data_IF_539460428474
#
_entry.id   IF_539460428474
#
_cell.length_a   1.000
_cell.length_b   1.000
_cell.length_c   1.000
_cell.angle_alpha   90.00
_cell.angle_beta   90.00
_cell.angle_gamma   90.00
#
_symmetry.space_group_name_H-M   'P 1'
#
loop_
_entity.id
_entity.type
_entity.pdbx_description
1 polymer ?
#
# COMPACT_ATOMS: atom_id res chain seq x y z
N UNK A 1 14.07 61.55 31.46
CA UNK A 1 14.62 60.54 32.41
C UNK A 1 15.86 59.67 31.42
N UNK A 2 17.16 59.75 31.37
CA UNK A 2 17.98 59.09 30.94
C UNK A 2 18.03 58.03 31.67
N UNK A 3 17.68 56.93 30.17
CA UNK A 3 18.23 55.50 30.57
C UNK A 3 19.77 55.24 30.91
N UNK A 4 19.66 54.34 32.02
CA UNK A 4 20.95 54.09 32.05
C UNK A 4 22.05 53.47 31.21
N UNK A 5 23.33 53.45 30.50
CA UNK A 5 23.31 52.51 29.80
C UNK A 5 23.32 51.11 30.38
N UNK A 6 23.52 50.49 31.59
CA UNK A 6 23.04 49.53 32.07
C UNK A 6 21.65 49.05 31.59
N UNK A 7 20.84 50.24 31.85
CA UNK A 7 19.45 49.80 31.50
C UNK A 7 19.21 49.69 30.35
N UNK A 8 19.80 49.87 28.97
CA UNK A 8 20.33 50.04 27.79
C UNK A 8 20.68 48.87 27.18
N UNK A 9 21.63 48.39 27.73
CA UNK A 9 22.39 46.88 27.45
C UNK A 9 21.33 45.73 28.23
N UNK A 10 20.37 45.65 28.85
CA UNK A 10 19.28 44.59 29.38
C UNK A 10 18.59 44.79 27.99
N UNK A 11 17.82 46.16 27.98
CA UNK A 11 16.85 46.01 26.52
C UNK A 11 17.47 45.11 25.75
N UNK A 12 18.77 46.13 25.11
CA UNK A 12 18.97 45.15 23.80
C UNK A 12 19.67 43.59 23.87
N UNK A 13 20.01 43.25 25.25
CA UNK A 13 19.82 41.79 25.32
C UNK A 13 18.84 40.80 25.36
N UNK A 14 17.39 41.50 25.55
CA UNK A 14 15.93 41.26 25.70
C UNK A 14 15.77 41.11 24.09
N UNK A 15 15.55 41.92 23.29
CA UNK A 15 15.17 41.93 22.17
C UNK A 15 16.00 41.07 21.46
N UNK A 16 17.59 40.56 21.34
CA UNK A 16 18.33 39.68 20.49
C UNK A 16 17.98 38.15 21.10
N UNK A 17 17.63 37.96 22.38
CA UNK A 17 17.20 36.73 22.59
C UNK A 17 15.48 36.72 22.20
N UNK A 18 14.58 37.60 22.18
CA UNK A 18 13.13 37.59 21.32
C UNK A 18 13.46 37.28 19.85
N UNK A 19 14.01 37.55 19.36
CA UNK A 19 14.41 38.07 17.83
C UNK A 19 15.20 36.58 17.64
N UNK A 20 16.21 36.11 18.34
CA UNK A 20 16.79 34.43 18.22
C UNK A 20 15.38 33.31 18.25
N UNK A 21 14.89 33.33 19.46
CA UNK A 21 13.59 33.02 19.53
C UNK A 21 12.82 32.42 18.65
N UNK A 22 12.42 33.86 17.94
CA UNK A 22 11.41 34.33 16.94
C UNK A 22 11.85 33.69 15.11
N UNK A 23 13.40 33.57 15.34
CA UNK A 23 14.30 33.05 14.39
C UNK A 23 14.48 31.31 14.79
N UNK A 24 14.72 31.15 16.04
CA UNK A 24 14.32 29.86 15.98
C UNK A 24 12.82 29.25 15.93
N UNK A 25 12.11 29.69 15.99
CA UNK A 25 10.60 29.41 15.54
C UNK A 25 10.04 28.92 13.98
N UNK A 26 11.02 30.17 13.43
CA UNK A 26 10.67 30.41 11.92
C UNK A 26 11.75 29.42 11.43
N UNK A 27 12.40 28.75 12.02
CA UNK A 27 13.42 27.79 11.64
C UNK A 27 12.62 26.47 11.38
N UNK A 28 12.34 26.30 12.47
CA UNK A 28 11.27 25.12 13.28
C UNK A 28 9.85 24.56 12.04
N UNK A 29 9.44 26.16 11.87
CA UNK A 29 8.06 25.94 11.21
C UNK A 29 8.86 25.58 9.51
N UNK A 30 9.70 25.80 8.68
CA UNK A 30 9.97 25.55 7.88
C UNK A 30 11.00 23.87 7.65
N UNK A 31 10.80 23.23 8.81
CA UNK A 31 11.76 22.14 9.32
C UNK A 31 10.59 21.39 9.36
N UNK A 32 9.15 21.80 9.44
CA UNK A 32 7.85 20.70 9.73
C UNK A 32 7.50 19.88 8.11
N UNK A 33 7.51 18.58 9.18
CA UNK A 33 7.37 17.77 7.93
C UNK A 33 6.40 17.88 6.99
N UNK A 34 6.35 18.04 5.38
CA UNK A 34 5.34 18.49 4.41
C UNK A 34 4.40 17.78 4.87
N UNK A 35 3.03 17.89 5.59
CA UNK A 35 2.05 17.38 5.75
C UNK A 35 1.50 16.42 4.11
N UNK A 36 1.87 15.17 4.81
CA UNK A 36 1.27 14.46 3.65
C UNK A 36 -0.85 14.07 3.93
N UNK A 37 -1.29 14.57 2.79
CA UNK A 37 -2.54 14.41 3.11
C UNK A 37 -3.24 13.46 1.84
N UNK A 38 -4.33 12.07 2.45
CA UNK A 38 -4.39 10.96 1.71
C UNK A 38 -5.53 10.95 2.29
N UNK A 39 -6.80 10.24 0.86
CA UNK A 39 -7.91 9.57 1.19
C UNK A 39 -7.68 8.42 1.45
N UNK A 40 -9.46 7.91 1.96
CA UNK A 40 -9.44 6.70 2.65
C UNK A 40 -10.67 6.36 1.98
N UNK A 41 -11.26 5.45 2.21
CA UNK A 41 -12.50 4.85 1.65
C UNK A 41 -12.69 4.40 -0.21
N UNK A 42 -13.53 4.07 -0.08
CA UNK A 42 -14.27 3.69 -1.61
C UNK A 42 -13.55 4.34 -2.54
N UNK A 43 -13.54 4.59 -3.88
CA UNK A 43 -13.48 5.18 -5.09
C UNK A 43 -14.48 6.31 -5.01
N UNK A 44 -15.56 6.43 -4.29
CA UNK A 44 -16.67 7.47 -4.04
C UNK A 44 -16.33 8.22 -3.01
N UNK A 45 -15.48 8.20 -2.00
CA UNK A 45 -14.87 8.85 -0.76
C UNK A 45 -14.00 9.98 -0.95
N UNK A 46 -14.35 11.19 -0.96
CA UNK A 46 -13.11 12.11 -1.27
C UNK A 46 -12.16 12.77 -0.18
N UNK A 47 -13.24 11.75 1.13
CA UNK A 47 -12.51 12.48 2.45
C UNK A 47 -11.16 12.35 2.62
N UNK A 48 -10.07 13.33 3.25
CA UNK A 48 -8.99 13.49 3.24
C UNK A 48 -8.43 13.47 4.48
N UNK A 49 -7.42 12.72 4.56
CA UNK A 49 -7.03 13.12 6.27
C UNK A 49 -5.83 13.46 6.34
N UNK A 50 -5.21 13.68 7.43
CA UNK A 50 -3.21 13.78 7.34
C UNK A 50 -2.74 12.73 8.08
N UNK A 51 -1.82 11.90 7.16
CA UNK A 51 -1.50 11.14 6.81
C UNK A 51 0.00 11.14 7.06
N UNK A 52 0.50 12.46 7.90
CA UNK A 52 1.87 12.53 7.87
C UNK A 52 3.18 11.31 8.56
N UNK A 53 2.28 11.10 9.49
CA UNK A 53 3.15 9.88 10.85
C UNK A 53 3.10 8.95 9.86
N UNK A 54 2.54 8.06 8.78
CA UNK A 54 2.67 7.23 8.38
C UNK A 54 3.89 6.91 7.76
N UNK A 55 4.05 7.91 6.85
CA UNK A 55 5.21 8.33 6.24
C UNK A 55 6.21 8.83 6.84
N UNK A 56 6.21 9.99 7.78
CA UNK A 56 7.54 10.51 8.55
C UNK A 56 8.11 9.19 9.56
N UNK A 57 7.14 7.79 9.80
CA UNK A 57 7.93 6.37 10.48
C UNK A 57 8.45 5.64 9.52
N UNK A 58 8.38 6.11 8.51
CA UNK A 58 9.10 5.47 7.25
C UNK A 58 8.86 4.27 6.99
N UNK A 59 7.06 3.76 7.58
CA UNK A 59 6.07 2.70 7.14
C UNK A 59 5.92 2.48 5.57
N UNK A 60 5.63 3.77 4.87
CA UNK A 60 5.00 4.13 3.59
C UNK A 60 5.97 4.76 2.78
N UNK A 61 5.89 4.44 1.84
CA UNK A 61 6.48 5.72 0.48
C UNK A 61 5.20 5.97 -0.17
N UNK A 62 4.99 7.77 -0.98
CA UNK A 62 4.31 7.83 -1.69
C UNK A 62 4.78 7.15 -3.14
N UNK A 63 3.34 7.00 -4.31
CA UNK A 63 3.31 6.32 -5.36
C UNK A 63 3.47 7.60 -6.44
N UNK A 64 4.24 7.13 -7.50
CA UNK A 64 4.46 8.32 -8.39
C UNK A 64 3.05 8.02 -9.35
N UNK A 65 2.09 8.58 -9.44
CA UNK A 65 1.10 8.95 -10.02
C UNK A 65 1.25 8.46 -11.27
N UNK A 66 2.53 9.19 -12.07
CA UNK A 66 2.88 9.53 -13.64
C UNK A 66 3.89 7.99 -14.10
N UNK A 67 4.78 7.63 -12.90
CA UNK A 67 5.66 6.72 -13.27
C UNK A 67 5.19 5.42 -12.67
N UNK A 68 4.03 5.11 -11.91
CA UNK A 68 3.48 4.11 -11.39
C UNK A 68 1.91 3.92 -11.91
N UNK A 69 2.08 2.83 -13.63
CA UNK A 69 0.73 3.80 -14.03
C UNK A 69 -0.60 2.44 -13.32
N UNK A 70 -1.37 3.35 -12.39
CA UNK A 70 -2.00 2.82 -11.50
C UNK A 70 -2.12 3.44 -10.13
N UNK A 71 -1.04 3.92 -10.03
CA UNK A 71 -1.26 4.99 -8.90
C UNK A 71 -2.38 6.32 -8.37
N UNK A 72 -2.46 6.39 -7.55
CA UNK A 72 -3.85 7.29 -7.06
C UNK A 72 -2.95 7.87 -6.18
N UNK A 73 -3.90 8.78 -6.07
CA UNK A 73 -4.06 9.96 -4.60
C UNK A 73 -4.67 9.36 -2.99
N UNK A 74 -4.75 7.76 -3.44
CA UNK A 74 -5.78 6.96 -2.64
C UNK A 74 -4.52 5.85 -2.52
N UNK A 75 -3.54 5.95 -3.04
CA UNK A 75 -2.58 4.39 -2.74
C UNK A 75 -1.09 4.93 -2.38
N UNK A 76 -0.29 3.92 -1.79
CA UNK A 76 1.06 4.08 -1.32
C UNK A 76 1.57 2.69 -1.47
N UNK A 77 3.07 3.01 -1.07
CA UNK A 77 3.84 1.81 -1.02
C UNK A 77 4.38 1.56 0.20
N UNK A 78 3.94 0.25 0.84
CA UNK A 78 4.44 -0.34 1.92
C UNK A 78 5.86 -0.04 1.77
N UNK A 79 6.98 -0.16 3.19
CA UNK A 79 8.22 -0.38 2.73
C UNK A 79 8.82 -1.36 3.07
N UNK A 80 8.29 -2.60 3.88
CA UNK A 80 8.16 -3.68 4.39
C UNK A 80 6.69 -4.24 4.19
N UNK A 81 6.27 -4.96 3.58
CA UNK A 81 5.26 -5.53 3.73
C UNK A 81 5.46 -7.10 4.73
N UNK A 82 4.06 -7.07 5.95
CA UNK A 82 4.42 -8.44 6.71
C UNK A 82 4.57 -9.29 5.85
N UNK A 83 5.00 -10.23 6.71
CA UNK A 83 5.52 -11.76 5.76
C UNK A 83 3.93 -12.66 5.42
N UNK A 84 3.66 -13.62 5.60
CA UNK A 84 2.94 -14.18 5.63
C UNK A 84 3.37 -15.25 5.91
N UNK A 85 2.15 -15.90 7.05
CA UNK A 85 2.29 -17.31 7.74
C UNK A 85 1.99 -18.34 7.32
N UNK A 86 2.44 -19.31 7.69
CA UNK A 86 1.99 -20.77 7.08
C UNK A 86 0.10 -21.35 6.88
N UNK A 87 0.40 -20.59 8.11
CA UNK A 87 -1.61 -20.61 8.10
C UNK A 87 -2.01 -19.66 6.82
N UNK A 88 -1.62 -18.86 7.22
CA UNK A 88 -2.07 -17.79 5.97
C UNK A 88 -1.75 -17.81 4.20
N UNK A 89 -0.80 -18.84 4.09
CA UNK A 89 -0.58 -19.54 3.14
C UNK A 89 -1.13 -20.22 2.36
N UNK A 90 -2.23 -21.17 3.69
CA UNK A 90 -2.57 -22.45 3.84
C UNK A 90 -4.32 -21.97 3.44
N UNK A 91 -4.72 -20.62 3.54
CA UNK A 91 -5.98 -20.45 3.26
C UNK A 91 -6.12 -19.70 1.70
N UNK A 92 -5.33 -19.88 1.21
CA UNK A 92 -4.97 -18.96 -0.07
C UNK A 92 -5.73 -19.33 -1.21
N UNK A 93 -6.29 -20.93 -1.10
CA UNK A 93 -6.94 -21.21 -2.48
C UNK A 93 -8.42 -20.69 -1.52
N UNK A 94 -8.60 -20.74 -0.28
CA UNK A 94 -10.13 -20.51 -0.10
C UNK A 94 -10.08 -18.72 -0.13
N UNK A 95 -9.32 -17.67 -0.11
CA UNK A 95 -9.39 -16.73 -0.63
C UNK A 95 -9.63 -16.61 -2.32
N UNK A 96 -8.72 -16.97 -2.56
CA UNK A 96 -8.84 -17.22 -3.99
C UNK A 96 -10.29 -17.68 -4.97
N UNK A 97 -11.19 -18.90 -4.23
CA UNK A 97 -12.14 -19.34 -4.59
C UNK A 97 -13.42 -18.30 -4.28
N UNK A 98 -13.55 -17.83 -2.79
CA UNK A 98 -14.46 -16.60 -2.92
C UNK A 98 -14.43 -15.70 -2.98
N UNK A 99 -13.45 -15.11 -4.46
CA UNK A 99 -12.54 -13.64 -5.40
C UNK A 99 -13.46 -14.28 -6.59
N UNK A 100 -13.74 -15.43 -6.77
CA UNK A 100 -14.47 -15.73 -7.69
C UNK A 100 -15.99 -15.60 -7.33
N UNK A 101 -15.97 -16.36 -6.48
CA UNK A 101 -17.32 -15.78 -6.17
C UNK A 101 -18.44 -14.60 -6.51
N UNK A 102 -17.94 -13.76 -6.27
CA UNK A 102 -17.94 -11.97 -6.25
C UNK A 102 -17.87 -11.72 -8.07
N UNK A 103 -17.18 -12.37 -8.82
CA UNK A 103 -16.50 -11.82 -9.85
C UNK A 103 -17.46 -12.02 -10.81
N UNK A 104 -18.04 -11.47 -11.95
CA UNK A 104 -18.73 -12.07 -13.33
C UNK A 104 -17.92 -12.97 -13.93
N UNK A 105 -16.70 -13.80 -13.51
CA UNK A 105 -16.29 -14.98 -13.93
C UNK A 105 -17.10 -16.41 -14.19
N UNK A 106 -17.70 -16.82 -15.54
CA UNK A 106 -18.13 -17.72 -15.55
C UNK A 106 -17.40 -18.96 -15.99
N UNK A 107 -17.97 -20.21 -15.84
CA UNK A 107 -17.62 -21.61 -15.99
C UNK A 107 -15.82 -21.68 -15.75
N UNK A 108 -15.76 -21.29 -14.37
CA UNK A 108 -14.52 -21.36 -13.04
C UNK A 108 -14.75 -22.66 -12.58
N UNK A 109 -14.21 -23.63 -12.57
CA UNK A 109 -14.14 -24.93 -11.53
C UNK A 109 -12.88 -24.18 -10.51
N UNK A 110 -13.77 -23.96 -9.34
CA UNK A 110 -13.20 -23.17 -8.02
C UNK A 110 -12.62 -24.18 -7.05
N UNK A 111 -13.69 -25.37 -7.57
CA UNK A 111 -13.91 -26.22 -6.56
C UNK A 111 -12.27 -27.35 -6.82
N UNK A 112 -11.74 -27.39 -7.53
CA UNK A 112 -10.56 -27.84 -8.01
C UNK A 112 -8.97 -27.12 -6.99
N UNK A 113 -9.84 -25.87 -6.75
CA UNK A 113 -8.55 -25.00 -5.85
C UNK A 113 -8.55 -25.45 -4.34
N UNK A 114 -9.90 -25.90 -4.26
CA UNK A 114 -9.98 -26.64 -2.56
C UNK A 114 -9.55 -28.13 -2.66
N UNK A 115 -9.90 -29.09 -3.39
CA UNK A 115 -10.04 -30.42 -3.81
C UNK A 115 -8.39 -30.98 -4.07
N UNK A 116 -7.81 -29.84 -4.69
CA UNK A 116 -6.57 -29.98 -5.89
C UNK A 116 -5.42 -28.87 -5.21
N UNK A 117 -5.57 -28.37 -4.20
CA UNK A 117 -4.60 -27.07 -4.20
C UNK A 117 -3.17 -26.89 -4.33
N UNK A 118 -3.26 -26.27 -5.40
CA UNK A 118 -1.36 -26.12 -5.56
C UNK A 118 -0.48 -25.96 -4.37
N UNK A 119 0.45 -26.77 -4.26
CA UNK A 119 1.66 -27.42 -3.72
C UNK A 119 1.87 -25.94 -2.89
N UNK A 120 2.45 -24.94 -3.48
CA UNK A 120 3.09 -23.86 -3.10
C UNK A 120 2.65 -22.54 -3.91
N UNK A 121 1.83 -21.73 -3.38
CA UNK A 121 1.25 -20.82 -4.07
C UNK A 121 2.18 -19.05 -3.69
N UNK A 122 3.00 -19.22 -2.37
CA UNK A 122 3.78 -18.41 -1.95
C UNK A 122 4.71 -17.68 -2.71
N UNK A 123 5.44 -18.38 -3.88
CA UNK A 123 6.01 -17.40 -4.86
C UNK A 123 5.17 -17.18 -6.10
N UNK A 124 3.58 -17.58 -5.79
CA UNK A 124 2.44 -16.85 -6.65
C UNK A 124 2.38 -15.39 -5.96
N UNK A 125 2.43 -14.98 -5.17
CA UNK A 125 1.90 -13.93 -4.52
C UNK A 125 2.85 -12.39 -4.57
N UNK A 126 2.75 -11.56 -4.93
CA UNK A 126 3.43 -10.04 -5.36
C UNK A 126 2.20 -8.99 -4.53
N UNK A 127 3.20 -8.64 -3.88
CA UNK A 127 2.52 -6.89 -3.15
C UNK A 127 2.20 -6.31 -3.88
N UNK A 128 1.02 -5.56 -4.16
CA UNK A 128 0.54 -4.22 -4.95
C UNK A 128 0.68 -3.29 -4.38
N UNK A 129 -0.36 -2.83 -3.40
CA UNK A 129 -0.22 -1.58 -2.78
C UNK A 129 -0.67 -1.45 -1.58
N UNK A 130 -0.64 -0.62 -0.61
CA UNK A 130 -1.46 -0.23 0.33
C UNK A 130 -2.45 1.02 0.35
N UNK A 131 -3.67 1.10 0.75
CA UNK A 131 -4.57 2.31 0.98
C UNK A 131 -5.22 2.32 2.53
N UNK A 132 -5.89 3.53 2.23
CA UNK A 132 -6.71 3.26 3.97
C UNK A 132 -7.80 3.18 3.68
N UNK A 133 -8.56 2.07 4.04
CA UNK A 133 -9.99 1.68 4.35
C UNK A 133 -10.88 2.94 4.99
N UNK A 134 -9.89 3.18 6.12
CA UNK A 134 -10.71 4.42 7.35
C UNK A 134 -9.29 4.94 7.94
N UNK A 135 -10.05 6.16 8.43
CA UNK A 135 -9.36 6.69 9.10
C UNK A 135 -8.42 6.19 9.67
N UNK A 136 -6.77 5.96 9.43
CA UNK A 136 -5.86 5.41 10.39
C UNK A 136 -6.05 4.29 9.97
N UNK A 137 -6.54 3.29 9.07
CA UNK A 137 -7.00 1.74 9.35
C UNK A 137 -6.27 1.48 7.77
N UNK A 138 -4.89 1.27 7.63
CA UNK A 138 -4.27 1.10 6.71
C UNK A 138 -5.00 -0.63 6.45
N UNK A 139 -4.35 -0.90 4.54
CA UNK A 139 -4.69 -2.30 4.09
C UNK A 139 -3.87 -2.22 3.16
N UNK A 140 -3.42 -3.64 3.11
CA UNK A 140 -2.03 -3.72 2.25
C UNK A 140 -2.74 -4.83 1.24
N UNK A 141 -2.88 -4.59 -0.41
CA UNK A 141 -3.20 -5.18 -1.50
C UNK A 141 -2.22 -5.98 -2.10
N UNK A 142 -2.59 -7.75 -2.19
CA UNK A 142 -1.89 -8.13 -2.95
C UNK A 142 -2.43 -8.84 -4.57
N UNK A 143 -1.51 -9.46 -5.01
CA UNK A 143 -1.96 -10.07 -6.23
C UNK A 143 -1.49 -11.50 -6.21
N UNK A 144 -2.43 -12.54 -6.17
CA UNK A 144 -2.21 -13.62 -6.36
C UNK A 144 -2.28 -14.17 -7.69
N UNK A 145 -1.32 -15.00 -8.32
CA UNK A 145 -1.73 -15.52 -10.09
C UNK A 145 -1.66 -16.83 -9.74
N UNK A 146 -3.30 -17.29 -10.24
CA UNK A 146 -3.57 -18.13 -11.03
C UNK A 146 -3.72 -18.72 -12.43
N UNK A 147 -3.21 -20.10 -12.25
CA UNK A 147 -3.51 -20.68 -13.77
C UNK A 147 -4.58 -21.86 -13.43
N UNK A 148 -6.43 -21.62 -13.95
CA UNK A 148 -7.21 -22.45 -13.69
C UNK A 148 -7.46 -23.31 -15.21
N UNK A 149 -7.75 -24.21 -15.95
CA UNK A 149 -8.07 -24.64 -17.12
C UNK A 149 -7.65 -23.96 -18.16
N UNK A 150 -6.33 -23.62 -18.04
CA UNK A 150 -5.67 -23.27 -19.42
C UNK A 150 -5.69 -21.36 -19.31
N UNK A 151 -6.19 -20.84 -18.35
CA UNK A 151 -6.90 -19.28 -18.26
C UNK A 151 -5.86 -19.07 -17.07
N UNK A 152 -5.62 -17.76 -17.48
CA UNK A 152 -5.21 -17.19 -16.27
C UNK A 152 -5.46 -15.81 -15.42
N UNK A 153 -5.62 -16.24 -14.11
CA UNK A 153 -6.45 -15.17 -13.34
C UNK A 153 -5.56 -14.31 -12.69
N UNK A 154 -5.74 -13.08 -12.26
CA UNK A 154 -5.17 -12.51 -10.87
C UNK A 154 -6.01 -11.98 -9.98
N UNK A 155 -5.90 -12.45 -8.97
CA UNK A 155 -7.01 -12.37 -7.30
C UNK A 155 -6.26 -10.75 -7.05
N UNK A 156 -6.95 -10.41 -6.86
CA UNK A 156 -6.63 -8.74 -5.67
C UNK A 156 -7.22 -9.06 -4.16
N UNK A 157 -6.22 -9.55 -3.27
CA UNK A 157 -7.08 -9.62 -1.97
C UNK A 157 -6.38 -8.41 -1.11
N UNK A 158 -7.04 -7.91 0.34
CA UNK A 158 -6.32 -7.58 1.06
C UNK A 158 -6.10 -7.81 2.51
N UNK A 159 -5.14 -6.99 3.23
CA UNK A 159 -4.40 -7.88 4.48
C UNK A 159 -4.83 -6.71 5.09
N UNK A 160 -4.65 -6.88 6.37
CA UNK A 160 -4.72 -5.68 7.86
C UNK A 160 -3.73 -5.30 7.86
N UNK A 161 -2.88 -3.59 7.51
CA UNK A 161 -1.73 -3.80 7.38
C UNK A 161 -0.86 -3.14 8.72
N UNK A 162 -1.48 -3.85 9.81
CA UNK A 162 -1.20 -3.61 10.95
C UNK A 162 -0.98 -4.91 11.67
N UNK A 163 -1.80 -5.74 11.70
CA UNK A 163 -1.70 -7.10 12.10
C UNK A 163 -1.37 -7.86 10.80
N UNK A 164 -1.49 -8.11 9.95
CA UNK A 164 -0.94 -9.17 8.83
C UNK A 164 -2.30 -9.75 8.74
N UNK A 165 -3.54 -9.48 9.40
CA UNK A 165 -4.86 -10.20 8.89
C UNK A 165 -5.26 -10.15 8.00
N UNK A 166 -6.23 -11.33 7.19
CA UNK A 166 -7.12 -11.45 6.45
C UNK A 166 -8.25 -10.43 6.31
N UNK A 167 -8.75 -9.80 5.51
CA UNK A 167 -9.63 -8.96 5.01
C UNK A 167 -10.48 -9.70 4.11
N UNK A 168 -11.99 -8.78 3.73
CA UNK A 168 -13.05 -9.26 2.97
C UNK A 168 -12.78 -9.15 1.82
N UNK A 169 -12.21 -8.12 1.35
CA UNK A 169 -11.63 -7.36 0.00
C UNK A 169 -10.81 -8.27 -0.91
N UNK A 170 -12.11 -8.91 -1.63
CA UNK A 170 -11.39 -9.43 -2.86
C UNK A 170 -11.82 -9.52 -3.92
N UNK A 171 -11.47 -9.73 -5.29
CA UNK A 171 -11.67 -9.52 -6.62
C UNK A 171 -10.95 -10.50 -7.83
N UNK A 172 -11.45 -11.07 -8.08
CA UNK A 172 -10.92 -11.71 -9.62
C UNK A 172 -11.01 -11.13 -10.96
N UNK A 173 -9.74 -11.24 -11.50
CA UNK A 173 -9.40 -10.79 -12.80
C UNK A 173 -9.39 -12.06 -13.68
N UNK A 174 -9.64 -11.98 -15.18
CA UNK A 174 -9.21 -12.45 -15.93
C UNK A 174 -8.23 -11.89 -16.38
N UNK A 175 -6.96 -12.35 -17.31
CA UNK A 175 -5.72 -11.87 -17.58
C UNK A 175 -5.70 -12.58 -19.35
N UNK A 176 -6.48 -11.34 -20.23
CA UNK A 176 -6.43 -11.84 -21.50
C UNK A 176 -6.31 -10.84 -22.55
N UNK A 177 -5.81 -11.59 -23.43
CA UNK A 177 -5.48 -10.52 -25.00
C UNK A 177 -3.94 -9.50 -24.42
N UNK A 178 -3.83 -8.86 -25.23
CA UNK A 178 -2.67 -7.94 -25.11
C UNK A 178 -2.57 -6.49 -24.66
N UNK A 179 -3.88 -6.04 -23.90
CA UNK A 179 -4.23 -5.17 -22.88
C UNK A 179 -2.90 -4.44 -22.23
N UNK A 180 -2.31 -3.04 -22.54
CA UNK A 180 -1.59 -2.58 -22.31
C UNK A 180 -1.59 -2.65 -20.56
N UNK A 181 -3.08 -2.37 -19.87
CA UNK A 181 -3.23 -2.34 -18.46
C UNK A 181 -3.03 -4.01 -17.52
N UNK A 182 -2.48 -5.22 -18.50
CA UNK A 182 -1.81 -6.41 -18.32
C UNK A 182 -1.00 -6.73 -18.28
N UNK A 183 0.09 -5.78 -18.76
CA UNK A 183 1.64 -6.09 -19.33
C UNK A 183 1.95 -6.64 -18.14
N UNK A 184 1.84 -5.65 -17.03
CA UNK A 184 2.36 -6.39 -15.67
C UNK A 184 2.19 -8.13 -15.29
N UNK A 185 0.90 -8.40 -15.33
CA UNK A 185 0.21 -9.25 -15.10
C UNK A 185 1.16 -10.00 -15.73
N UNK A 186 0.88 -10.50 -17.40
CA UNK A 186 1.82 -11.02 -18.20
C UNK A 186 2.78 -11.18 -18.11
N UNK A 187 3.64 -10.14 -17.68
CA UNK A 187 5.43 -10.76 -17.09
C UNK A 187 5.23 -11.21 -15.85
N UNK A 188 4.45 -10.92 -15.18
CA UNK A 188 4.50 -11.54 -13.93
C UNK A 188 4.41 -13.23 -13.98
N UNK A 189 3.49 -13.78 -14.51
CA UNK A 189 3.37 -15.12 -15.21
C UNK A 189 4.60 -15.78 -15.80
N UNK A 190 5.10 -15.25 -17.00
CA UNK A 190 5.84 -15.69 -17.68
C UNK A 190 7.11 -15.83 -16.35
N UNK A 191 7.41 -15.06 -15.72
CA UNK A 191 8.51 -14.79 -14.46
C UNK A 191 8.07 -16.21 -13.45
N UNK A 192 7.04 -16.56 -13.14
CA UNK A 192 6.52 -17.35 -12.21
C UNK A 192 6.84 -18.65 -12.84
N UNK A 193 6.65 -18.53 -13.88
CA UNK A 193 6.60 -20.17 -15.56
C UNK A 193 8.07 -20.51 -15.25
N UNK A 194 9.04 -19.35 -15.48
CA UNK A 194 10.32 -19.67 -15.57
C UNK A 194 11.03 -19.91 -13.86
N UNK A 195 10.43 -19.70 -13.61
CA UNK A 195 10.97 -20.40 -11.83
C UNK A 195 10.25 -21.36 -11.67
N UNK A 196 8.78 -21.86 -11.91
CA UNK A 196 8.61 -23.19 -11.34
C UNK A 196 9.10 -24.36 -12.62
N UNK A 197 9.40 -23.99 -13.89
CA UNK A 197 10.48 -24.65 -14.77
C UNK A 197 11.70 -24.67 -14.36
N UNK A 198 12.59 -23.93 -13.35
CA UNK A 198 13.49 -24.30 -12.87
C UNK A 198 13.80 -25.15 -11.74
N UNK A 199 12.59 -25.57 -10.84
CA UNK A 199 12.30 -26.31 -9.72
C UNK A 199 11.86 -27.40 -9.87
N UNK A 200 11.21 -27.80 -11.10
CA UNK A 200 11.36 -29.41 -11.82
C UNK A 200 12.10 -29.79 -12.53
#
# INVERSE_FOLDING_TARGET
MRLSKKTLLWIAVLIASLFSLLLYLNAKEGEMPKKIMMYYGGFEVEEMFDASQWFASGQYKPRNIEADGGASNVTMLRTKPMPFTHEQLAELPYTAAEAFDYSHLENIDTQALILEPPEDLSHRIRYAYSAFAALNKPEDYYYLYLELADRRFVITFSRDAQSGGNLTGKNAKEVIGDYASQAMHRQAFDEIEALERKTR
#
